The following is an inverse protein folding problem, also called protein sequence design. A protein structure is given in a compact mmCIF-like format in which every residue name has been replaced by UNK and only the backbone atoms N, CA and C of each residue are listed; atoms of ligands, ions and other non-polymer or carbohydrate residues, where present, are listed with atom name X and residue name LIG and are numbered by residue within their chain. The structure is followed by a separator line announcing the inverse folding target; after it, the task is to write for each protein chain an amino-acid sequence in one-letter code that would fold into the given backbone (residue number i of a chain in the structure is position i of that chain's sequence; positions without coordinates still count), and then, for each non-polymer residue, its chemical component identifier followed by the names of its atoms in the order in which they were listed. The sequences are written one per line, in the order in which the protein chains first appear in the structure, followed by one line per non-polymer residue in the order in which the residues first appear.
data_IF_699086858966
#
_entry.id   IF_699086858966
#
_cell.length_a   1.000
_cell.length_b   1.000
_cell.length_c   1.000
_cell.angle_alpha   90.00
_cell.angle_beta   90.00
_cell.angle_gamma   90.00
#
_symmetry.space_group_name_H-M   'P 1'
#
loop_
_entity.id
_entity.type
_entity.pdbx_description
1 polymer ?
#
# COMPACT_ATOMS: atom_id res chain seq x y z
N UNK A 1 -17.88 19.16 61.03
CA UNK A 1 -18.44 18.87 59.97
C UNK A 1 -16.75 18.90 58.51
N UNK A 2 -16.44 18.29 58.34
CA UNK A 2 -15.39 18.60 57.30
C UNK A 2 -16.40 18.11 56.21
N UNK A 3 -16.57 19.06 54.83
CA UNK A 3 -17.02 19.21 53.64
C UNK A 3 -15.74 18.23 52.60
N UNK A 4 -15.93 17.68 52.53
CA UNK A 4 -14.65 17.73 51.05
C UNK A 4 -15.11 17.82 50.13
N UNK A 5 -14.65 18.99 48.76
CA UNK A 5 -14.78 19.47 48.04
C UNK A 5 -14.32 18.60 46.49
N UNK A 6 -14.68 17.36 46.17
CA UNK A 6 -13.92 16.80 45.09
C UNK A 6 -13.80 17.44 43.78
N UNK A 7 -13.33 18.14 43.15
CA UNK A 7 -13.32 18.77 41.57
C UNK A 7 -12.56 17.56 40.98
N UNK A 8 -13.52 16.90 40.01
CA UNK A 8 -13.68 16.26 39.09
C UNK A 8 -13.24 16.80 37.75
N UNK A 9 -11.55 16.60 37.18
CA UNK A 9 -11.51 17.21 36.49
C UNK A 9 -11.47 16.33 35.02
N UNK A 10 -12.59 16.74 33.85
CA UNK A 10 -12.52 16.07 32.73
C UNK A 10 -11.68 16.13 31.95
N UNK A 11 -10.75 14.64 31.94
CA UNK A 11 -9.62 14.63 30.62
C UNK A 11 -10.67 14.40 29.43
N UNK A 12 -10.73 15.37 28.36
CA UNK A 12 -11.16 15.15 27.19
C UNK A 12 -10.18 14.22 26.07
N UNK A 13 -10.07 13.17 26.59
CA UNK A 13 -9.29 12.05 25.59
C UNK A 13 -9.64 12.65 24.02
N UNK A 14 -9.53 13.31 23.36
CA UNK A 14 -9.81 13.34 21.98
C UNK A 14 -8.76 12.33 21.20
N UNK A 15 -9.22 11.24 20.84
CA UNK A 15 -8.68 10.67 19.80
C UNK A 15 -8.26 11.24 18.53
N UNK A 16 -6.80 11.41 18.14
CA UNK A 16 -6.58 11.62 17.01
C UNK A 16 -6.57 10.54 16.58
N UNK A 17 -7.08 10.10 15.24
CA UNK A 17 -6.68 9.36 14.38
C UNK A 17 -5.71 9.57 13.01
N UNK A 18 -4.49 9.65 13.83
CA UNK A 18 -3.45 9.45 12.62
C UNK A 18 -3.48 8.21 11.87
N UNK A 19 -3.79 7.80 10.93
CA UNK A 19 -3.67 6.28 9.94
C UNK A 19 -1.90 6.02 10.19
N UNK A 20 -1.95 5.14 10.75
CA UNK A 20 -0.44 4.69 10.56
C UNK A 20 -0.36 3.56 9.83
N UNK A 21 0.89 2.99 9.15
CA UNK A 21 1.17 2.35 8.25
C UNK A 21 0.13 0.53 8.40
N UNK A 22 -0.02 0.51 9.54
CA UNK A 22 -0.32 -0.99 10.24
C UNK A 22 -1.80 -0.36 9.88
N UNK A 23 -3.10 0.07 10.12
CA UNK A 23 -4.17 0.82 9.39
C UNK A 23 -3.99 0.28 8.11
N UNK A 24 -3.65 0.84 7.42
CA UNK A 24 -3.03 0.98 5.97
C UNK A 24 -2.86 -0.25 5.41
N UNK A 25 -1.82 -1.09 5.84
CA UNK A 25 -1.46 -2.65 5.48
C UNK A 25 -2.64 -3.24 5.60
N UNK A 26 -3.36 -3.17 6.91
CA UNK A 26 -4.41 -4.47 7.13
C UNK A 26 -5.79 -4.22 6.25
N UNK A 27 -6.22 -2.94 6.17
CA UNK A 27 -7.10 -2.55 5.00
C UNK A 27 -7.01 -3.13 3.56
N UNK A 28 -6.02 -3.03 3.31
CA UNK A 28 -4.98 -3.60 1.90
C UNK A 28 -5.18 -5.13 1.96
N UNK A 29 -4.73 -5.81 3.32
CA UNK A 29 -4.82 -7.37 3.42
C UNK A 29 -6.22 -7.57 3.07
N UNK A 30 -7.40 -7.22 4.08
CA UNK A 30 -8.37 -7.51 4.25
C UNK A 30 -9.42 -7.13 3.08
N UNK A 31 -8.99 -6.25 1.99
CA UNK A 31 -9.57 -5.90 0.68
C UNK A 31 -8.59 -7.04 -0.03
N UNK A 32 -7.27 -7.76 -0.31
CA UNK A 32 -7.15 -8.64 -1.27
C UNK A 32 -7.44 -10.11 -0.86
N UNK A 33 -7.62 -10.19 0.07
CA UNK A 33 -8.75 -11.37 0.60
C UNK A 33 -9.62 -11.62 0.47
N UNK A 34 -10.75 -10.63 -0.39
CA UNK A 34 -11.82 -10.04 -1.08
C UNK A 34 -11.96 -10.48 -2.73
N UNK A 35 -10.65 -9.96 -2.73
CA UNK A 35 -10.38 -9.98 -4.90
C UNK A 35 -9.77 -10.83 -5.46
N UNK A 36 -8.61 -12.00 -3.97
CA UNK A 36 -7.92 -12.50 -5.04
C UNK A 36 -8.40 -13.75 -4.57
N UNK A 37 -7.89 -14.77 -5.51
CA UNK A 37 -8.25 -16.59 -5.02
C UNK A 37 -7.77 -17.28 -4.59
N UNK A 38 -6.44 -16.07 -4.16
CA UNK A 38 -5.10 -16.89 -3.70
C UNK A 38 -4.44 -15.48 -3.21
N UNK A 39 -4.40 -14.81 -2.32
CA UNK A 39 -3.02 -14.47 -1.54
C UNK A 39 -1.56 -14.63 -1.26
N UNK A 40 -0.41 -14.18 -1.61
CA UNK A 40 0.63 -14.54 -0.95
C UNK A 40 0.49 -15.13 0.57
N UNK A 41 1.70 -15.49 0.64
CA UNK A 41 2.29 -16.06 2.58
C UNK A 41 2.70 -14.66 2.99
N UNK A 42 3.60 -14.75 3.93
CA UNK A 42 4.81 -13.50 4.65
C UNK A 42 5.38 -12.80 3.68
N UNK A 43 6.23 -13.35 2.69
CA UNK A 43 6.88 -13.21 1.29
C UNK A 43 7.93 -14.29 1.11
N UNK A 44 8.52 -14.26 0.40
CA UNK A 44 9.67 -15.23 0.36
C UNK A 44 10.90 -14.46 0.49
N UNK A 45 12.05 -15.34 1.09
CA UNK A 45 13.57 -14.73 1.47
C UNK A 45 13.61 -13.87 -0.18
N UNK A 46 14.10 -12.08 0.36
CA UNK A 46 14.46 -11.59 -0.67
C UNK A 46 13.28 -10.51 -1.58
N UNK A 47 11.83 -11.10 -1.08
CA UNK A 47 10.87 -10.29 -1.64
C UNK A 47 10.67 -9.18 -0.74
N UNK A 48 9.73 -8.03 -1.03
CA UNK A 48 9.15 -7.01 -0.20
C UNK A 48 8.06 -7.45 0.34
N UNK A 49 8.35 -7.40 1.83
CA UNK A 49 7.11 -7.97 2.72
C UNK A 49 5.71 -7.53 2.45
N UNK A 50 4.86 -8.89 2.54
CA UNK A 50 3.53 -7.99 1.88
C UNK A 50 2.57 -7.36 2.55
N UNK A 51 2.05 -6.18 1.92
CA UNK A 51 1.28 -4.94 2.73
C UNK A 51 2.57 -4.14 3.23
N UNK A 52 3.43 -4.31 2.24
CA UNK A 52 4.82 -2.63 2.56
C UNK A 52 3.83 -1.59 2.24
N UNK A 53 3.64 -0.40 2.58
CA UNK A 53 3.38 0.72 2.43
C UNK A 53 3.96 1.60 1.80
N UNK A 54 3.95 2.86 0.97
CA UNK A 54 4.59 4.07 1.26
C UNK A 54 3.46 4.65 0.87
N UNK A 55 3.93 6.25 1.54
CA UNK A 55 3.31 7.62 1.66
C UNK A 55 3.59 8.20 0.21
N UNK A 56 2.09 8.24 -0.61
CA UNK A 56 2.38 8.88 -1.51
C UNK A 56 2.00 10.15 -2.04
N UNK A 57 1.37 10.86 -0.96
CA UNK A 57 1.01 12.43 -0.43
C UNK A 57 0.82 12.70 1.17
N UNK A 58 0.98 13.62 1.60
CA UNK A 58 1.25 14.03 2.66
C UNK A 58 -0.34 15.05 3.23
N UNK A 59 -0.94 14.71 1.89
CA UNK A 59 -3.01 15.86 2.64
C UNK A 59 -2.91 16.82 2.51
N UNK A 60 -3.66 17.34 3.02
CA UNK A 60 -4.28 18.63 3.38
C UNK A 60 -4.29 18.59 4.89
N UNK A 61 -4.34 17.70 6.06
CA UNK A 61 -3.81 17.73 7.05
C UNK A 61 -3.14 16.84 7.52
N UNK A 62 -1.95 17.54 7.96
CA UNK A 62 -0.93 16.21 8.51
C UNK A 62 -1.06 15.92 10.19
N UNK A 63 -2.03 16.57 10.65
CA UNK A 63 -2.44 15.66 11.95
C UNK A 63 -3.40 14.39 11.95
N UNK A 64 -3.86 14.85 11.11
CA UNK A 64 -5.04 13.60 10.61
C UNK A 64 -5.33 13.10 9.26
N UNK A 65 -3.82 13.33 8.37
CA UNK A 65 -3.65 12.29 7.07
C UNK A 65 -4.70 12.61 6.59
N UNK A 66 -5.74 13.47 6.80
CA UNK A 66 -6.74 13.34 5.58
C UNK A 66 -6.33 14.30 4.15
N UNK A 67 -6.91 13.29 2.82
CA UNK A 67 -6.11 13.47 1.93
C UNK A 67 -5.01 13.08 1.59
N UNK A 68 -4.30 12.04 2.38
CA UNK A 68 -3.49 11.04 2.63
C UNK A 68 -3.40 10.35 1.22
N UNK A 69 -2.36 9.78 0.43
CA UNK A 69 -2.20 8.50 -0.18
C UNK A 69 -1.24 8.05 -0.05
N UNK A 70 -1.44 6.48 -0.03
CA UNK A 70 -0.44 6.04 0.15
C UNK A 70 -0.58 4.51 -1.11
N UNK A 71 0.22 3.83 -1.48
CA UNK A 71 0.95 2.69 -2.38
C UNK A 71 0.94 1.42 -1.70
N UNK A 72 -0.02 0.38 -1.54
CA UNK A 72 0.71 -0.88 -0.77
C UNK A 72 0.53 -1.88 -1.62
N UNK A 73 2.09 -2.67 -1.67
CA UNK A 73 2.46 -3.79 -2.16
C UNK A 73 1.73 -4.81 -1.36
N UNK A 74 1.20 -6.23 -2.52
CA UNK A 74 0.70 -7.28 -1.85
C UNK A 74 1.28 -8.13 -3.02
N UNK A 75 0.89 -9.37 -2.90
CA UNK A 75 1.04 -10.51 -4.04
C UNK A 75 -0.43 -11.39 -3.85
N UNK A 76 -0.59 -12.00 -5.08
CA UNK A 76 -1.48 -12.60 -5.06
C UNK A 76 -2.19 -13.12 -6.73
N UNK A 77 -3.41 -14.02 -6.71
CA UNK A 77 -3.45 -14.43 -8.26
C UNK A 77 -5.11 -13.79 -8.12
N UNK A 78 -4.96 -12.79 -8.53
CA UNK A 78 -6.06 -11.55 -9.47
C UNK A 78 -6.52 -12.20 -10.50
N UNK A 79 -7.89 -12.89 -10.39
CA UNK A 79 -8.86 -13.35 -11.75
C UNK A 79 -8.43 -14.60 -11.90
N UNK A 80 -7.75 -15.49 -10.64
CA UNK A 80 -8.44 -16.60 -10.58
C UNK A 80 -7.62 -17.85 -11.79
N UNK A 81 -6.74 -17.01 -12.34
CA UNK A 81 -5.81 -18.08 -12.90
C UNK A 81 -5.64 -19.73 -12.78
N UNK A 82 -4.94 -19.49 -11.52
CA UNK A 82 -4.44 -20.69 -10.69
C UNK A 82 -3.45 -20.96 -10.94
N UNK A 83 -2.56 -21.74 -9.84
CA UNK A 83 -1.29 -22.29 -10.38
C UNK A 83 -0.09 -21.61 -9.30
N UNK A 84 0.69 -22.05 -9.31
CA UNK A 84 1.94 -21.11 -8.66
C UNK A 84 2.66 -19.75 -9.17
N UNK A 85 2.20 -19.81 -10.63
CA UNK A 85 2.51 -19.22 -11.43
C UNK A 85 1.97 -17.83 -11.53
N UNK A 86 0.97 -17.76 -11.38
CA UNK A 86 -0.26 -17.12 -11.57
C UNK A 86 -0.26 -15.99 -10.06
N UNK A 87 0.29 -16.06 -9.20
CA UNK A 87 0.54 -15.17 -8.03
C UNK A 87 1.60 -13.82 -8.54
N UNK A 88 1.07 -12.97 -8.57
CA UNK A 88 1.49 -11.40 -9.39
C UNK A 88 1.77 -10.56 -8.58
N UNK A 89 2.98 -9.41 -8.64
CA UNK A 89 2.48 -7.87 -7.64
C UNK A 89 1.54 -7.55 -7.93
N UNK A 90 0.87 -6.88 -6.58
CA UNK A 90 -0.77 -5.83 -7.11
C UNK A 90 -0.28 -4.97 -5.92
N UNK A 91 -0.47 -4.05 -6.59
CA UNK A 91 -0.29 -2.21 -6.39
C UNK A 91 -1.60 -1.42 -5.87
N UNK A 92 -1.90 -1.16 -4.75
CA UNK A 92 -2.93 -0.82 -4.08
C UNK A 92 -3.35 0.50 -3.64
N UNK A 93 -3.54 1.39 -4.53
CA UNK A 93 -3.99 3.09 -3.88
C UNK A 93 -5.15 2.84 -2.22
N UNK A 94 -4.44 3.46 -1.36
CA UNK A 94 -5.28 3.97 -0.34
C UNK A 94 -5.57 5.16 -0.05
N UNK A 95 -6.69 6.02 -0.06
CA UNK A 95 -6.97 7.40 -0.04
C UNK A 95 -7.85 7.56 1.36
N UNK A 96 -7.28 8.61 2.12
CA UNK A 96 -7.99 9.18 3.00
C UNK A 96 -8.79 10.15 2.83
N UNK A 97 -10.22 10.17 2.90
CA UNK A 97 -11.19 10.62 2.80
C UNK A 97 -11.25 11.75 3.78
N UNK A 98 -11.59 13.02 3.35
CA UNK A 98 -11.87 14.17 4.69
C UNK A 98 -13.38 13.87 5.44
N UNK A 99 -14.21 12.87 4.60
CA UNK A 99 -15.32 12.57 5.47
C UNK A 99 -14.74 11.46 6.64
N UNK A 100 -14.93 11.70 7.47
CA UNK A 100 -14.59 10.92 8.75
C UNK A 100 -13.11 10.18 9.13
N UNK A 101 -12.16 11.16 8.13
CA UNK A 101 -10.94 10.11 7.93
C UNK A 101 -10.77 8.72 7.90
N UNK A 102 -11.70 8.53 7.51
CA UNK A 102 -11.59 6.71 7.00
C UNK A 102 -10.63 6.21 5.74
N UNK A 103 -10.07 5.64 5.52
CA UNK A 103 -8.84 4.84 4.84
C UNK A 103 -9.52 4.31 4.35
N UNK A 104 -9.69 4.23 2.59
CA UNK A 104 -10.74 3.78 1.81
C UNK A 104 -9.48 3.20 0.54
N UNK A 105 -9.84 2.02 0.20
CA UNK A 105 -9.03 1.23 -1.36
C UNK A 105 -9.67 1.99 -2.06
N UNK A 106 -8.72 2.44 -2.99
CA UNK A 106 -8.94 4.02 -4.35
C UNK A 106 -8.63 2.95 -5.69
N UNK A 107 -9.95 2.03 -6.30
CA UNK A 107 -9.58 1.21 -7.63
C UNK A 107 -9.70 2.10 -8.78
N UNK A 108 -9.67 3.22 -8.96
CA UNK A 108 -9.71 4.26 -9.61
C UNK A 108 -8.20 4.34 -10.47
N UNK A 109 -6.93 3.72 -9.19
CA UNK A 109 -5.85 3.91 -9.96
C UNK A 109 -5.31 2.98 -10.99
N UNK A 110 -4.94 3.29 -11.82
CA UNK A 110 -3.89 2.44 -12.77
C UNK A 110 -2.58 2.14 -12.46
N UNK A 111 -1.73 1.64 -11.92
CA UNK A 111 -0.36 1.94 -12.31
C UNK A 111 0.51 1.60 -13.91
N UNK A 112 0.77 1.94 -14.51
CA UNK A 112 1.68 1.52 -15.89
C UNK A 112 2.17 0.14 -16.06
N UNK A 113 2.19 -0.69 -17.18
CA UNK A 113 2.60 -1.89 -16.66
C UNK A 113 3.63 -2.00 -16.53
N UNK A 114 4.23 -3.06 -15.47
CA UNK A 114 5.68 -3.76 -15.46
C UNK A 114 5.56 -4.85 -15.59
N UNK A 115 7.13 -5.62 -15.78
CA UNK A 115 6.48 -7.19 -15.92
C UNK A 115 7.32 -7.89 -14.89
N UNK A 116 7.42 -6.79 -13.71
CA UNK A 116 7.57 -7.44 -12.33
C UNK A 116 6.88 -9.09 -11.75
N UNK A 117 7.75 -10.14 -12.12
CA UNK A 117 7.01 -11.31 -10.72
C UNK A 117 7.34 -10.94 -9.48
N UNK A 118 8.56 -10.74 -8.81
CA UNK A 118 8.88 -9.92 -8.07
C UNK A 118 9.21 -8.86 -7.37
N UNK A 119 8.69 -8.26 -6.49
CA UNK A 119 9.02 -7.03 -5.66
C UNK A 119 10.00 -7.00 -4.57
N UNK A 120 10.82 -6.34 -4.87
CA UNK A 120 12.22 -6.66 -3.49
C UNK A 120 12.46 -5.35 -3.30
N UNK A 121 11.98 -3.93 -3.52
CA UNK A 121 12.09 -3.05 -3.19
C UNK A 121 10.63 -1.96 -3.32
N UNK A 122 10.04 -1.15 -2.33
CA UNK A 122 8.95 0.22 -2.79
C UNK A 122 9.35 1.39 -2.16
N UNK A 123 9.81 2.20 -2.52
CA UNK A 123 10.45 3.64 -2.02
C UNK A 123 9.69 4.62 -2.52
N UNK A 124 9.10 5.86 -2.32
CA UNK A 124 8.67 7.13 -2.83
C UNK A 124 9.60 8.16 -2.27
N UNK A 125 10.25 8.88 -3.33
CA UNK A 125 10.94 10.18 -2.73
C UNK A 125 10.08 11.31 -3.77
N UNK A 126 9.37 12.13 -2.95
CA UNK A 126 8.72 13.07 -3.33
C UNK A 126 8.02 12.83 -4.27
N UNK A 127 7.14 11.71 -4.28
CA UNK A 127 6.00 11.63 -5.50
C UNK A 127 6.61 10.83 -6.43
N UNK A 128 7.94 10.57 -6.37
CA UNK A 128 8.58 9.42 -7.14
C UNK A 128 8.55 8.63 -6.48
N UNK A 129 7.64 7.28 -7.10
CA UNK A 129 7.50 6.10 -7.05
C UNK A 129 9.09 5.15 -7.52
N UNK A 130 9.56 4.81 -6.68
CA UNK A 130 10.88 3.66 -7.52
C UNK A 130 10.33 2.26 -6.71
N UNK A 131 10.07 1.49 -8.12
CA UNK A 131 9.79 0.00 -7.40
C UNK A 131 10.85 -0.86 -8.17
N UNK A 132 11.60 -1.26 -7.45
CA UNK A 132 12.47 -2.67 -7.82
C UNK A 132 12.20 -4.10 -7.51
N UNK A 133 13.02 -5.39 -8.28
CA UNK A 133 12.54 -6.43 -8.22
C UNK A 133 13.21 -7.27 -9.45
N UNK A 134 12.70 -8.54 -9.66
CA UNK A 134 12.80 -9.53 -10.63
C UNK A 134 11.89 -9.64 -11.42
N UNK A 135 12.05 -9.99 -13.24
CA UNK A 135 11.53 -10.27 -14.04
C UNK A 135 11.87 -11.79 -14.88
N UNK A 136 11.05 -12.44 -15.73
CA UNK A 136 11.69 -13.47 -16.35
C UNK A 136 12.43 -12.73 -17.60
N UNK A 137 13.68 -13.27 -17.97
CA UNK A 137 14.73 -13.13 -18.79
C UNK A 137 14.46 -14.29 -20.05
N UNK A 138 14.91 -13.68 -21.35
CA UNK A 138 14.82 -14.93 -22.47
C UNK A 138 15.12 -16.59 -22.00
N UNK A 139 16.27 -16.52 -20.90
CA UNK A 139 16.93 -18.18 -20.34
C UNK A 139 15.87 -18.26 -19.19
N UNK A 140 15.10 -17.63 -18.62
CA UNK A 140 14.82 -18.07 -17.61
C UNK A 140 13.92 -18.71 -17.22
N UNK A 141 14.23 -20.33 -16.29
CA UNK A 141 13.13 -21.31 -16.35
C UNK A 141 11.73 -20.95 -15.24
N UNK A 142 10.43 -21.44 -15.56
CA UNK A 142 9.63 -21.37 -14.95
C UNK A 142 10.10 -21.56 -13.52
N UNK A 143 9.28 -19.90 -12.63
CA UNK A 143 9.99 -20.15 -11.22
C UNK A 143 11.04 -19.70 -10.90
N UNK A 144 12.07 -19.09 -11.97
CA UNK A 144 13.50 -18.90 -11.32
C UNK A 144 13.97 -17.86 -12.71
N UNK A 145 13.46 -16.37 -11.95
CA UNK A 145 13.04 -15.05 -12.36
C UNK A 145 14.44 -14.50 -11.89
N UNK A 146 15.60 -13.94 -12.90
CA UNK A 146 16.81 -13.62 -12.66
C UNK A 146 16.89 -12.08 -12.91
N UNK A 147 16.15 -11.54 -14.15
CA UNK A 147 16.45 -10.31 -14.70
C UNK A 147 15.85 -9.50 -13.51
N UNK A 148 16.99 -8.54 -13.22
CA UNK A 148 16.36 -7.41 -12.53
C UNK A 148 15.69 -6.44 -13.10
N UNK A 149 15.16 -5.49 -12.67
CA UNK A 149 14.35 -4.31 -13.55
C UNK A 149 13.95 -3.32 -12.17
N UNK A 150 13.98 -2.28 -12.33
CA UNK A 150 13.20 -1.09 -11.60
C UNK A 150 13.00 -0.16 -12.74
N UNK A 151 11.68 -0.06 -12.06
CA UNK A 151 10.29 1.13 -12.46
C UNK A 151 10.23 2.64 -11.54
N UNK A 152 9.94 3.40 -12.16
CA UNK A 152 9.98 4.82 -11.85
C UNK A 152 8.60 5.33 -12.19
N UNK A 153 8.01 5.82 -11.23
CA UNK A 153 6.47 6.51 -11.73
C UNK A 153 6.23 7.47 -10.67
N UNK A 154 6.44 9.20 -11.68
CA UNK A 154 5.61 9.96 -10.99
C UNK A 154 3.83 9.69 -10.50
N UNK A 155 4.24 9.66 -9.53
CA UNK A 155 2.21 9.88 -8.64
C UNK A 155 2.16 11.62 -9.28
N UNK A 156 1.09 11.69 -10.00
CA UNK A 156 0.25 13.14 -10.51
C UNK A 156 -1.15 13.53 -9.53
N UNK A 157 -1.16 14.02 -8.20
CA UNK A 157 -1.73 13.85 -7.42
C UNK A 157 -3.03 14.24 -8.04
N UNK A 158 -2.62 15.86 -9.03
CA UNK A 158 -3.79 16.44 -9.46
C UNK A 158 -4.49 15.78 -10.76
N UNK A 159 -4.04 14.47 -11.22
CA UNK A 159 -4.61 14.05 -11.83
C UNK A 159 -5.31 12.75 -11.71
N UNK A 160 -4.89 11.78 -10.47
CA UNK A 160 -5.14 11.03 -10.13
C UNK A 160 -4.01 9.90 -11.17
N UNK A 161 -2.99 10.03 -11.13
CA UNK A 161 -2.66 9.42 -12.45
C UNK A 161 -1.01 8.75 -11.76
N UNK A 162 -0.47 7.99 -12.45
CA UNK A 162 1.00 7.31 -12.32
C UNK A 162 1.35 7.63 -13.71
N UNK A 163 2.37 8.27 -13.69
CA UNK A 163 3.07 8.93 -15.23
C UNK A 163 4.34 8.28 -15.51
N UNK A 164 4.80 7.12 -16.13
CA UNK A 164 5.88 6.23 -16.61
C UNK A 164 7.34 7.43 -16.72
N UNK A 165 8.30 7.03 -15.97
CA UNK A 165 9.31 8.03 -16.19
C UNK A 165 10.92 7.38 -16.61
#
# INVERSE_FOLDING_TARGET
MNKILITTTLFLINPSFAADDATISRLVRDYSETVACQVGGEGEPGELKQYSAVRLSEGYSVEDDVGSKWLVYWAGDMGCNGGNGTRLPQLTVVAINGFRNTPVVDTSYKLPYTNLVQVTEMKNDQGMVTISGLAYGDNDTQHHPREKVTYKFKFDEQNNKFIPQ
#
